data_IF_699147033958
#
_entry.id   IF_699147033958
#
_cell.length_a   1.000
_cell.length_b   1.000
_cell.length_c   1.000
_cell.angle_alpha   90.00
_cell.angle_beta   90.00
_cell.angle_gamma   90.00
#
_symmetry.space_group_name_H-M   'P 1'
#
loop_
_entity.id
_entity.type
_entity.pdbx_description
1 polymer ?
#
# COMPACT_ATOMS: atom_id res chain seq x y z
N UNK A 1 28.26 8.52 10.49
CA UNK A 1 26.31 7.89 11.03
C UNK A 1 26.23 6.31 10.57
N UNK A 2 27.61 5.96 11.03
CA UNK A 2 27.20 4.27 11.22
C UNK A 2 27.26 3.62 12.37
N UNK A 3 27.31 4.25 13.55
CA UNK A 3 28.18 4.01 14.70
C UNK A 3 27.49 3.39 15.55
N UNK A 4 25.63 3.01 15.18
CA UNK A 4 24.48 2.43 15.78
C UNK A 4 23.86 1.57 15.21
N UNK A 5 24.44 0.51 14.22
CA UNK A 5 23.35 -0.07 13.42
C UNK A 5 23.50 -1.35 14.23
N UNK A 6 22.36 -1.91 14.46
CA UNK A 6 21.98 -3.23 15.32
C UNK A 6 21.50 -3.61 14.22
N UNK A 7 22.24 -5.29 13.80
CA UNK A 7 21.95 -6.04 13.46
C UNK A 7 21.41 -6.93 13.77
N UNK A 8 19.94 -7.93 14.08
CA UNK A 8 19.37 -8.98 14.61
C UNK A 8 19.25 -10.06 13.68
N UNK A 9 20.29 -11.06 13.47
CA UNK A 9 19.43 -12.36 12.17
C UNK A 9 19.20 -13.61 13.21
N UNK A 10 17.83 -14.01 13.25
CA UNK A 10 16.96 -14.91 13.32
C UNK A 10 16.85 -15.72 11.91
N UNK A 11 16.63 -16.73 12.51
CA UNK A 11 16.49 -18.02 11.13
C UNK A 11 15.77 -17.73 9.81
N UNK A 12 14.14 -16.68 10.25
CA UNK A 12 13.88 -16.52 9.41
C UNK A 12 13.22 -15.08 9.25
N UNK A 13 13.94 -14.73 10.21
CA UNK A 13 13.68 -12.89 10.20
C UNK A 13 14.76 -11.88 10.15
N UNK A 14 15.41 -11.18 9.37
CA UNK A 14 16.35 -10.16 9.56
C UNK A 14 15.99 -8.37 10.17
N UNK A 15 16.37 -8.04 11.20
CA UNK A 15 16.28 -6.71 11.33
C UNK A 15 17.48 -5.97 11.31
N UNK A 16 17.32 -4.74 10.77
CA UNK A 16 18.26 -3.82 10.41
C UNK A 16 17.97 -2.57 11.03
N UNK A 17 18.43 -1.94 12.78
CA UNK A 17 17.84 -0.94 13.50
C UNK A 17 19.03 0.30 13.26
N UNK A 18 18.92 1.42 12.96
CA UNK A 18 19.90 2.51 13.20
C UNK A 18 19.47 3.13 14.65
N UNK A 19 18.78 3.11 15.71
CA UNK A 19 18.57 4.11 16.20
C UNK A 19 17.19 4.80 15.68
N UNK A 20 16.65 4.87 14.74
CA UNK A 20 15.53 5.88 14.04
C UNK A 20 14.33 4.98 13.38
N UNK A 21 14.75 3.99 12.26
CA UNK A 21 14.44 3.25 11.62
C UNK A 21 15.03 1.51 11.52
N UNK A 22 13.82 1.02 11.67
CA UNK A 22 13.73 0.14 11.33
C UNK A 22 13.24 -0.30 10.19
N UNK A 23 14.24 -1.92 9.32
CA UNK A 23 13.97 -2.82 8.00
C UNK A 23 14.12 -3.89 8.50
N UNK A 24 12.60 -4.41 8.40
CA UNK A 24 12.56 -5.74 8.53
C UNK A 24 12.47 -6.66 7.00
N UNK A 25 12.97 -7.73 7.13
CA UNK A 25 12.88 -8.68 6.46
C UNK A 25 12.61 -9.93 6.80
N UNK A 26 11.52 -10.92 6.19
CA UNK A 26 10.58 -11.84 6.62
C UNK A 26 11.17 -13.23 5.39
N UNK A 27 11.29 -14.14 5.60
CA UNK A 27 11.22 -15.48 4.94
C UNK A 27 10.21 -15.58 3.96
N UNK A 28 9.83 -15.90 2.80
CA UNK A 28 8.60 -15.88 1.72
C UNK A 28 7.67 -17.34 2.76
N UNK A 29 8.23 -18.27 3.80
CA UNK A 29 7.07 -19.16 4.17
C UNK A 29 6.11 -18.19 5.12
N UNK A 30 6.38 -16.93 5.87
CA UNK A 30 5.42 -16.66 6.19
C UNK A 30 4.40 -15.80 5.24
N UNK A 31 4.24 -15.84 3.99
CA UNK A 31 4.05 -15.66 3.08
C UNK A 31 1.85 -16.03 3.39
N UNK A 32 1.51 -14.85 3.20
CA UNK A 32 -0.32 -14.97 3.98
C UNK A 32 -0.39 -15.29 5.17
N UNK A 33 0.86 -15.07 6.16
CA UNK A 33 -0.07 -15.02 7.68
C UNK A 33 0.89 -14.06 8.76
N UNK A 34 0.99 -12.92 7.54
CA UNK A 34 1.43 -11.27 8.24
C UNK A 34 0.02 -10.61 8.76
N UNK A 35 0.05 -10.10 9.60
CA UNK A 35 -0.77 -8.94 9.94
C UNK A 35 -0.02 -7.78 10.66
N UNK A 36 -0.45 -6.65 10.50
CA UNK A 36 0.71 -5.70 11.00
C UNK A 36 0.36 -4.03 10.50
N UNK A 37 1.07 -3.06 10.83
CA UNK A 37 1.37 -2.18 10.38
C UNK A 37 2.58 -2.11 8.91
N UNK A 38 2.93 -3.71 8.65
CA UNK A 38 3.97 -3.63 7.82
C UNK A 38 2.93 -4.93 6.76
N UNK A 39 1.37 -4.75 7.06
CA UNK A 39 1.18 -5.68 6.08
C UNK A 39 0.39 -6.74 6.14
N UNK A 40 0.44 -7.96 5.23
CA UNK A 40 -0.22 -8.62 4.91
C UNK A 40 0.44 -10.31 4.36
N UNK A 41 1.26 -9.61 3.74
CA UNK A 41 2.80 -10.51 2.99
C UNK A 41 1.86 -11.07 2.25
N UNK A 42 0.81 -11.26 1.23
CA UNK A 42 0.46 -11.68 0.20
C UNK A 42 0.23 -11.61 -0.99
N UNK A 43 0.95 -10.56 -1.45
CA UNK A 43 1.00 -9.84 -2.39
C UNK A 43 0.60 -8.88 -3.36
N UNK A 44 -0.89 -8.85 -2.47
CA UNK A 44 -2.04 -7.73 -3.05
C UNK A 44 -1.85 -6.73 -2.35
N UNK A 45 -1.51 -5.66 -3.58
CA UNK A 45 -1.24 -3.87 -3.30
C UNK A 45 -2.30 -3.22 -2.87
N UNK A 46 -3.47 -3.60 -3.05
CA UNK A 46 -4.90 -2.57 -2.93
C UNK A 46 -5.51 -3.15 -1.53
N UNK A 47 -5.21 -3.94 -0.89
CA UNK A 47 -6.18 -4.26 0.42
C UNK A 47 -5.10 -4.00 1.70
N UNK A 48 -3.88 -3.62 1.60
CA UNK A 48 -2.77 -3.06 2.44
C UNK A 48 -3.48 -2.85 3.63
N UNK A 49 -4.26 -1.79 3.65
CA UNK A 49 -4.79 -1.40 4.79
C UNK A 49 -5.66 -1.79 5.38
N UNK A 50 -5.75 -3.06 5.46
CA UNK A 50 -6.95 -3.69 6.87
C UNK A 50 -6.77 -3.55 8.14
N UNK A 51 -7.22 -3.70 8.94
CA UNK A 51 -7.31 -3.05 10.48
C UNK A 51 -7.02 -4.82 10.90
N UNK A 52 -6.65 -4.41 12.18
CA UNK A 52 -6.38 -5.33 13.14
C UNK A 52 -7.54 -6.50 13.39
N UNK A 53 -8.58 -6.13 12.62
CA UNK A 53 -9.65 -6.93 13.12
C UNK A 53 -10.02 -7.09 11.73
N UNK A 54 -9.06 -7.55 10.59
CA UNK A 54 -9.44 -7.84 9.22
C UNK A 54 -10.31 -7.19 8.64
N UNK A 55 -10.83 -6.04 8.61
CA UNK A 55 -11.57 -5.48 8.08
C UNK A 55 -10.80 -3.71 7.71
N UNK A 56 -11.88 -3.87 6.12
CA UNK A 56 -10.80 -2.11 5.60
C UNK A 56 -10.93 -1.19 6.76
N UNK A 57 -9.88 -0.55 6.37
CA UNK A 57 -10.00 0.75 7.43
C UNK A 57 -10.43 2.13 6.16
N UNK A 58 -11.45 2.54 6.81
CA UNK A 58 -12.08 4.24 6.53
C UNK A 58 -11.00 5.28 5.81
N UNK A 59 -9.45 4.80 6.78
CA UNK A 59 -8.31 5.94 6.44
C UNK A 59 -7.71 5.50 6.46
N UNK A 60 -6.31 6.20 6.84
CA UNK A 60 -4.81 5.91 7.14
C UNK A 60 -4.81 6.23 8.89
N UNK A 61 -5.50 6.84 9.24
CA UNK A 61 -5.64 7.06 10.82
C UNK A 61 -6.25 5.49 11.46
N UNK A 62 -7.53 5.52 10.42
CA UNK A 62 -8.42 4.38 11.24
C UNK A 62 -7.33 2.94 11.07
N UNK A 63 -6.69 2.55 9.74
CA UNK A 63 -5.82 1.89 10.14
C UNK A 63 -4.78 1.98 11.33
N UNK A 64 -3.81 3.09 11.23
CA UNK A 64 -2.81 3.17 12.52
C UNK A 64 -3.45 2.85 13.69
N UNK A 65 -4.69 3.50 13.97
CA UNK A 65 -5.34 3.10 15.40
C UNK A 65 -5.66 1.70 15.70
N UNK A 66 -6.06 1.03 14.63
CA UNK A 66 -6.19 -0.34 14.69
C UNK A 66 -5.34 -1.80 15.38
N UNK A 67 -3.91 -0.87 15.05
CA UNK A 67 -2.97 -1.79 15.55
C UNK A 67 -2.06 -1.19 16.62
N UNK A 68 -2.39 -0.16 17.48
CA UNK A 68 -1.84 0.49 18.68
C UNK A 68 -2.44 -0.41 19.89
N UNK A 69 -1.27 -0.94 20.28
CA UNK A 69 -1.08 -1.88 21.38
C UNK A 69 -1.62 -1.29 22.91
N UNK A 70 -3.14 -1.56 23.21
CA UNK A 70 -3.30 -1.27 24.46
C UNK A 70 -3.31 -2.30 25.73
N UNK A 71 -2.40 -1.28 26.69
CA UNK A 71 -2.13 -1.44 27.50
C UNK A 71 -1.78 -0.35 28.02
N UNK A 72 -1.70 -0.28 29.98
CA UNK A 72 -1.52 0.66 31.11
C UNK A 72 -0.52 1.83 30.49
N UNK A 73 0.23 0.87 30.34
CA UNK A 73 1.42 1.21 30.04
C UNK A 73 1.82 2.51 28.99
N UNK A 74 1.03 2.59 27.76
CA UNK A 74 1.19 2.93 26.46
C UNK A 74 0.12 4.12 26.23
N UNK A 75 1.08 5.15 26.73
CA UNK A 75 0.13 6.59 26.88
C UNK A 75 0.07 6.89 24.58
N UNK A 76 -1.24 7.12 24.67
CA UNK A 76 -1.72 7.62 23.38
C UNK A 76 -1.34 8.70 22.99
N UNK A 77 -0.61 9.62 21.84
CA UNK A 77 0.12 11.02 22.15
C UNK A 77 -1.45 11.47 20.82
N UNK A 78 -2.87 11.58 21.47
CA UNK A 78 -3.90 11.88 20.40
C UNK A 78 -3.45 13.15 19.54
N UNK A 79 -2.94 14.22 19.92
CA UNK A 79 -2.61 15.63 19.58
C UNK A 79 -1.58 15.16 18.34
N UNK A 80 -0.40 14.57 18.58
CA UNK A 80 0.50 14.11 17.39
C UNK A 80 -0.19 13.11 16.24
N UNK A 81 -1.26 11.89 16.53
CA UNK A 81 -2.03 11.41 15.70
C UNK A 81 -3.04 12.21 15.25
N UNK A 82 -3.65 12.87 15.71
CA UNK A 82 -4.83 13.86 14.71
C UNK A 82 -3.66 14.95 14.11
N UNK A 83 -2.73 15.15 14.30
CA UNK A 83 -2.27 15.90 12.94
C UNK A 83 -1.70 15.38 11.92
N UNK A 84 -2.99 15.93 11.06
CA UNK A 84 -2.63 15.50 9.52
C UNK A 84 -2.02 16.10 8.55
N UNK A 85 -0.82 16.47 9.04
CA UNK A 85 0.74 16.53 8.13
C UNK A 85 0.86 15.21 8.10
N UNK A 86 0.86 14.00 9.38
CA UNK A 86 1.63 12.72 9.21
C UNK A 86 0.50 11.72 8.39
N UNK A 87 0.12 12.49 8.00
CA UNK A 87 -1.03 11.44 7.34
C UNK A 87 -0.95 11.74 5.31
N UNK A 88 -1.27 13.08 5.37
CA UNK A 88 -1.06 14.06 4.36
C UNK A 88 -0.09 13.48 3.03
N UNK A 89 1.22 13.50 3.29
CA UNK A 89 2.16 12.91 2.39
C UNK A 89 1.48 11.45 1.83
N UNK A 90 1.40 10.59 3.01
CA UNK A 90 1.00 9.16 2.40
C UNK A 90 -0.35 9.15 1.70
N UNK A 91 -1.06 9.42 1.97
CA UNK A 91 -3.24 10.19 1.48
C UNK A 91 -2.54 10.62 0.45
N UNK A 92 -1.79 11.92 0.02
CA UNK A 92 -1.60 12.24 -1.49
C UNK A 92 -0.46 11.40 -2.35
N UNK A 93 0.20 10.55 -1.78
CA UNK A 93 0.95 9.80 -2.42
C UNK A 93 -0.21 8.70 -3.00
N UNK A 94 -0.86 7.74 -2.40
CA UNK A 94 -1.80 6.79 -2.70
C UNK A 94 -2.96 7.28 -3.27
N UNK A 95 -3.97 8.61 -3.51
CA UNK A 95 -4.56 9.20 -4.00
C UNK A 95 -3.29 9.20 -5.64
N UNK A 96 -2.70 9.45 -5.62
CA UNK A 96 -2.02 9.98 -6.91
C UNK A 96 -1.57 7.98 -7.69
N UNK A 97 -1.58 6.99 -6.89
CA UNK A 97 -0.86 5.68 -7.56
C UNK A 97 -2.44 5.65 -7.89
N UNK A 98 -3.38 5.50 -7.03
CA UNK A 98 -5.01 5.18 -7.22
C UNK A 98 -5.20 5.57 -8.69
N UNK A 99 -5.02 7.53 -8.72
CA UNK A 99 -5.52 8.15 -9.72
C UNK A 99 -4.82 7.83 -11.21
N UNK A 100 -3.62 6.84 -11.11
CA UNK A 100 -2.89 6.56 -12.45
C UNK A 100 -3.66 5.19 -12.90
N UNK A 101 -3.76 4.15 -11.38
CA UNK A 101 -4.13 3.55 -11.86
C UNK A 101 -5.51 3.33 -12.84
N UNK A 102 -7.00 4.29 -12.19
CA UNK A 102 -8.05 4.46 -12.36
C UNK A 102 -7.75 4.72 -13.99
N UNK A 103 -7.13 5.88 -13.91
CA UNK A 103 -6.58 6.62 -15.68
C UNK A 103 -5.95 5.33 -16.74
N UNK A 104 -5.26 4.48 -16.14
CA UNK A 104 -4.84 3.28 -17.07
C UNK A 104 -5.85 2.51 -17.42
N UNK A 105 -6.85 2.10 -16.15
CA UNK A 105 -8.19 1.30 -16.42
C UNK A 105 -9.17 1.75 -17.73
N UNK A 106 -9.20 3.03 -17.36
CA UNK A 106 -10.08 3.52 -18.02
C UNK A 106 -9.91 4.19 -19.56
N UNK A 107 -8.65 4.10 -19.65
CA UNK A 107 -7.74 4.00 -21.33
C UNK A 107 -7.78 2.27 -21.93
N UNK A 108 -7.33 1.64 -21.11
CA UNK A 108 -7.94 0.13 -21.64
C UNK A 108 -9.15 -0.09 -22.22
N UNK A 109 -10.09 0.35 -21.02
CA UNK A 109 -11.41 0.22 -21.34
C UNK A 109 -12.46 1.25 -22.94
N UNK A 110 -11.41 2.22 -22.75
CA UNK A 110 -11.29 3.18 -24.32
C UNK A 110 -10.90 2.44 -25.21
N UNK A 111 -9.62 1.95 -25.44
CA UNK A 111 -9.27 1.36 -26.35
C UNK A 111 -9.52 0.35 -27.05
N UNK A 112 -10.60 -0.38 -26.05
CA UNK A 112 -10.72 -1.21 -26.26
C UNK A 112 -12.63 -1.77 -27.03
N UNK A 113 -13.15 -0.12 -26.62
CA UNK A 113 -14.56 0.23 -27.13
C UNK A 113 -13.87 0.04 -28.49
N UNK A 114 -12.73 1.13 -28.49
CA UNK A 114 -12.63 1.79 -29.94
C UNK A 114 -12.25 0.90 -30.77
N UNK A 115 -12.12 -0.47 -30.69
CA UNK A 115 -11.31 -1.75 -31.33
C UNK A 115 -12.49 -2.42 -31.50
N UNK A 116 -13.55 -2.15 -31.05
CA UNK A 116 -14.51 -2.35 -31.02
C UNK A 116 -15.68 -2.19 -31.75
N UNK A 117 -15.66 -0.82 -32.25
CA UNK A 117 -16.47 0.11 -32.77
C UNK A 117 -15.79 0.28 -34.29
N UNK A 118 -14.48 0.15 -34.09
CA UNK A 118 -13.54 -0.19 -35.68
C UNK A 118 -13.91 -1.57 -36.83
N UNK A 119 -14.06 -2.52 -35.88
CA UNK A 119 -14.82 -3.88 -36.16
C UNK A 119 -15.87 -3.95 -36.52
N UNK A 120 -16.96 -3.21 -35.92
CA UNK A 120 -18.18 -2.94 -36.20
C UNK A 120 -18.41 -2.07 -37.70
N UNK A 121 -17.37 -1.11 -37.78
CA UNK A 121 -17.72 -0.14 -38.63
C UNK A 121 -16.77 -0.42 -40.08
N UNK A 122 -16.42 -1.55 -40.36
CA UNK A 122 -15.59 -1.86 -41.40
C UNK A 122 -15.12 -1.15 -42.41
N UNK A 123 -14.05 -0.24 -42.18
CA UNK A 123 -13.62 0.79 -42.65
C UNK A 123 -12.63 0.02 -44.24
N UNK A 124 -13.75 -0.16 -44.96
CA UNK A 124 -12.99 -0.16 -46.51
C UNK A 124 -12.18 1.31 -46.97
N UNK A 125 -10.62 0.97 -46.46
CA UNK A 125 -10.07 2.33 -47.15
C UNK A 125 -9.98 1.66 -48.37
N UNK A 126 -10.55 2.55 -49.70
CA UNK A 126 -9.95 2.78 -50.83
C UNK A 126 -9.10 3.80 -50.66
N UNK A 127 -7.85 4.04 -50.75
CA UNK A 127 -6.95 4.30 -51.51
C UNK A 127 -7.44 4.74 -53.11
N UNK A 128 -8.04 6.07 -52.81
CA UNK A 128 -8.06 6.81 -54.18
C UNK A 128 -6.83 7.07 -54.97
N UNK A 129 -6.21 6.88 -56.14
CA UNK A 129 -5.30 7.08 -56.98
C UNK A 129 -5.83 8.31 -57.91
#
# INVERSE_FOLDING_TARGET
>A
MEDRLVIVALEHVLIRFDGYSAAVKISPIFKNSQCGICGHYDGERYDEFRKSDNKHAANLEDYHRSYFYRDRECEIDEEQIKDKRNYEYIQKHIATEILKMVTIEKRIVAETIVREQAAETGARLQLST
#
